data_IF_014372351696
#
_entry.id   IF_014372351696
#
_cell.length_a   1.000
_cell.length_b   1.000
_cell.length_c   1.000
_cell.angle_alpha   90.00
_cell.angle_beta   90.00
_cell.angle_gamma   90.00
#
_symmetry.space_group_name_H-M   'P 1'
#
loop_
_entity.id
_entity.type
_entity.pdbx_description
1 polymer ?
#
# COMPACT_ATOMS: atom_id res chain seq x y z
N UNK A 1 -19.56 -12.35 -9.57
CA UNK A 1 -19.94 -11.50 -10.33
C UNK A 1 -19.26 -10.37 -10.66
N UNK A 2 -18.45 -10.02 -11.93
CA UNK A 2 -17.75 -9.41 -12.31
C UNK A 2 -18.31 -7.59 -12.79
N UNK A 3 -17.80 -7.13 -12.03
CA UNK A 3 -18.73 -5.15 -12.16
C UNK A 3 -18.32 -5.13 -13.68
N UNK A 4 -16.84 -5.26 -14.07
CA UNK A 4 -16.59 -4.74 -15.53
C UNK A 4 -17.94 -4.97 -16.65
N UNK A 5 -18.75 -5.56 -16.72
CA UNK A 5 -20.09 -5.88 -17.06
C UNK A 5 -21.17 -5.58 -17.28
N UNK A 6 -21.62 -5.05 -15.68
CA UNK A 6 -22.75 -4.50 -15.35
C UNK A 6 -22.55 -2.93 -15.82
N UNK A 7 -23.57 -2.42 -16.35
CA UNK A 7 -23.66 -0.82 -16.95
C UNK A 7 -24.04 -0.31 -15.04
N UNK A 8 -23.15 1.44 -15.06
CA UNK A 8 -23.07 2.29 -14.14
C UNK A 8 -24.26 1.93 -13.41
N UNK A 9 -25.51 2.01 -13.99
CA UNK A 9 -26.93 2.60 -13.15
C UNK A 9 -27.06 1.07 -12.44
N UNK A 10 -26.61 -0.17 -12.67
CA UNK A 10 -26.94 -1.36 -11.98
C UNK A 10 -25.79 -1.65 -11.01
N UNK A 11 -24.45 -0.49 -10.46
CA UNK A 11 -23.63 -1.07 -10.23
C UNK A 11 -24.00 -0.11 -8.50
N UNK A 12 -25.27 -0.74 -7.93
CA UNK A 12 -25.66 -0.37 -6.20
C UNK A 12 -24.73 -0.79 -5.65
N UNK A 13 -24.39 0.01 -4.74
CA UNK A 13 -23.67 0.21 -3.41
C UNK A 13 -23.48 -1.84 -2.73
N UNK A 14 -24.66 -2.18 -2.53
CA UNK A 14 -24.77 -3.90 -2.55
C UNK A 14 -24.48 -4.97 -3.50
N UNK A 15 -24.19 -4.45 -4.78
CA UNK A 15 -23.51 -5.34 -5.74
C UNK A 15 -22.27 -4.74 -5.74
N UNK A 16 -21.60 -3.69 -5.71
CA UNK A 16 -20.46 -3.39 -5.30
C UNK A 16 -19.41 -3.87 -4.21
N UNK A 17 -20.17 -3.95 -3.12
CA UNK A 17 -19.39 -5.07 -1.87
C UNK A 17 -19.63 -5.90 -2.01
N UNK A 18 -20.13 -6.94 -2.90
CA UNK A 18 -20.54 -8.24 -3.15
C UNK A 18 -19.69 -8.42 -4.18
N UNK A 19 -19.13 -7.94 -4.84
CA UNK A 19 -18.33 -8.25 -5.91
C UNK A 19 -16.67 -7.41 -5.11
N UNK A 20 -16.36 -6.66 -4.46
CA UNK A 20 -15.16 -6.63 -3.75
C UNK A 20 -14.93 -7.34 -2.82
N UNK A 21 -16.10 -8.49 -2.17
CA UNK A 21 -16.10 -9.51 -1.42
C UNK A 21 -15.37 -10.47 -1.95
N UNK A 22 -15.44 -10.40 -3.31
CA UNK A 22 -14.49 -11.48 -3.95
C UNK A 22 -13.43 -11.32 -4.43
N UNK A 23 -13.25 -9.92 -4.85
CA UNK A 23 -12.25 -9.39 -5.70
C UNK A 23 -12.12 -8.10 -5.51
N UNK A 24 -11.12 -7.69 -4.94
CA UNK A 24 -10.60 -6.73 -4.30
C UNK A 24 -10.16 -5.15 -5.24
N UNK A 25 -9.78 -5.51 -6.10
CA UNK A 25 -9.64 -4.76 -7.41
C UNK A 25 -10.82 -4.61 -8.28
N UNK A 26 -12.13 -5.26 -7.54
CA UNK A 26 -13.21 -4.78 -8.87
C UNK A 26 -13.39 -3.21 -8.47
N UNK A 27 -12.89 -2.96 -7.36
CA UNK A 27 -12.95 -0.86 -7.07
C UNK A 27 -12.36 -0.20 -8.46
N UNK A 28 -11.75 -0.58 -8.93
CA UNK A 28 -11.31 0.39 -10.29
C UNK A 28 -12.69 0.45 -10.80
N UNK A 29 -13.86 -0.81 -11.09
CA UNK A 29 -14.80 -0.46 -11.58
C UNK A 29 -16.21 0.15 -11.21
N UNK A 30 -15.80 0.32 -9.99
CA UNK A 30 -17.13 1.27 -8.96
C UNK A 30 -17.15 2.95 -9.55
N UNK A 31 -18.11 3.09 -9.76
CA UNK A 31 -18.81 4.26 -10.67
C UNK A 31 -17.97 5.54 -9.29
N UNK A 32 -17.48 6.89 -9.61
CA UNK A 32 -17.13 7.83 -8.91
C UNK A 32 -18.04 8.17 -7.38
N UNK A 33 -19.09 8.63 -8.24
CA UNK A 33 -20.27 9.16 -7.10
C UNK A 33 -20.99 8.39 -6.56
N UNK A 34 -20.45 6.77 -6.58
CA UNK A 34 -20.62 5.56 -5.31
C UNK A 34 -19.68 5.38 -4.50
N UNK A 35 -18.23 5.81 -4.90
CA UNK A 35 -16.97 5.53 -3.96
C UNK A 35 -17.36 6.67 -2.69
N UNK A 36 -16.81 5.23 -1.71
CA UNK A 36 -17.21 5.98 -0.23
C UNK A 36 -16.01 4.99 0.49
N UNK A 37 -16.03 5.26 1.56
CA UNK A 37 -15.16 4.73 2.43
C UNK A 37 -15.30 3.08 2.93
N UNK A 38 -16.37 2.89 2.88
CA UNK A 38 -17.51 1.16 3.11
C UNK A 38 -16.36 0.51 2.08
N UNK A 39 -16.51 0.46 0.45
CA UNK A 39 -16.60 0.19 -0.34
C UNK A 39 -14.43 0.25 -0.45
N UNK A 40 -13.91 1.85 -0.13
CA UNK A 40 -12.25 1.36 -0.22
C UNK A 40 -12.09 0.31 0.42
N UNK A 41 -12.35 0.40 2.23
CA UNK A 41 -12.23 -0.62 2.84
C UNK A 41 -12.43 -1.72 2.37
N UNK A 42 -13.62 -2.15 2.04
CA UNK A 42 -13.93 -3.41 1.60
C UNK A 42 -12.63 -3.80 0.84
N UNK A 43 -12.45 -3.13 -0.22
CA UNK A 43 -12.02 -3.27 -1.40
C UNK A 43 -10.14 -3.83 -0.48
N UNK A 44 -10.18 -3.28 0.38
CA UNK A 44 -8.42 -3.36 0.84
C UNK A 44 -8.25 -4.15 1.57
N UNK A 45 -9.75 -4.62 2.54
CA UNK A 45 -9.53 -5.69 3.43
C UNK A 45 -9.13 -7.24 2.67
N UNK A 46 -9.85 -7.18 1.62
CA UNK A 46 -9.96 -8.33 0.66
C UNK A 46 -8.31 -8.34 -0.48
N UNK A 47 -7.88 -7.65 -0.54
CA UNK A 47 -6.61 -7.50 -1.27
C UNK A 47 -5.71 -6.10 -0.71
N UNK A 48 -4.71 -5.85 -0.11
CA UNK A 48 -4.17 -4.47 0.52
C UNK A 48 -3.47 -3.45 -0.78
N UNK A 49 -3.35 -3.92 -1.97
CA UNK A 49 -2.98 -3.66 -3.29
C UNK A 49 -4.51 -2.86 -3.82
N UNK A 50 -5.11 -2.80 -3.38
CA UNK A 50 -6.94 -2.08 -4.18
C UNK A 50 -6.69 -0.77 -3.55
N UNK A 51 -6.03 -0.51 -2.95
CA UNK A 51 -5.73 1.13 -2.39
C UNK A 51 -4.96 1.84 -4.01
N UNK A 52 -4.46 1.40 -4.86
CA UNK A 52 -3.93 1.88 -6.04
C UNK A 52 -5.32 2.29 -6.80
N UNK A 53 -6.62 2.09 -6.40
CA UNK A 53 -7.93 2.42 -6.86
C UNK A 53 -8.57 3.60 -6.33
N UNK A 54 -8.09 3.93 -5.13
CA UNK A 54 -8.70 4.76 -4.24
C UNK A 54 -8.01 6.24 -4.89
N UNK A 55 -9.48 7.45 -5.19
CA UNK A 55 -8.29 8.83 -5.28
C UNK A 55 -7.77 9.46 -3.81
N UNK A 56 -6.71 10.15 -4.43
CA UNK A 56 -5.97 10.59 -3.69
C UNK A 56 -6.79 11.71 -2.36
N UNK A 57 -7.66 12.09 -2.87
CA UNK A 57 -8.43 13.41 -2.34
C UNK A 57 -9.53 11.82 -1.05
N UNK A 58 -9.99 10.92 -0.84
CA UNK A 58 -10.48 9.99 -0.22
C UNK A 58 -9.49 8.81 1.03
N UNK A 59 -7.89 9.53 0.29
CA UNK A 59 -6.80 8.51 1.33
C UNK A 59 -6.89 8.86 2.17
N UNK A 60 -6.85 8.29 3.51
CA UNK A 60 -6.83 8.62 4.97
C UNK A 60 -5.87 7.56 5.17
N UNK A 61 -5.32 8.23 6.47
CA UNK A 61 -4.29 7.12 7.46
C UNK A 61 -4.38 5.87 7.94
N UNK A 62 -5.81 5.91 8.19
CA UNK A 62 -6.50 4.75 8.40
C UNK A 62 -6.49 3.29 7.32
N UNK A 63 -7.04 3.81 6.44
CA UNK A 63 -7.19 3.19 4.71
C UNK A 63 -5.69 2.57 4.68
N UNK A 64 -4.11 3.60 4.32
CA UNK A 64 -3.60 3.29 4.02
C UNK A 64 -2.52 2.34 5.62
N UNK A 65 -2.80 2.60 6.69
CA UNK A 65 -2.28 1.53 7.91
C UNK A 65 -3.31 0.40 7.28
N UNK A 66 -4.44 0.11 6.96
CA UNK A 66 -4.91 -0.93 6.65
C UNK A 66 -4.55 -1.88 5.54
N UNK A 67 -4.10 -0.97 4.59
CA UNK A 67 -3.49 -1.46 3.49
C UNK A 67 -2.35 -1.95 3.24
N UNK A 68 -1.15 -1.18 4.31
CA UNK A 68 -0.10 -1.74 4.78
C UNK A 68 -0.26 -2.79 5.19
N UNK A 69 -1.06 -3.85 6.30
CA UNK A 69 -1.60 -4.46 6.95
C UNK A 69 -1.56 -5.37 6.04
N UNK A 70 -2.37 -5.16 5.34
CA UNK A 70 -2.89 -6.75 4.15
C UNK A 70 -1.86 -6.82 3.22
N UNK A 71 -0.87 -5.63 2.49
CA UNK A 71 -0.05 -5.58 1.60
C UNK A 71 1.52 -5.15 2.05
N UNK A 72 2.12 -5.17 2.43
CA UNK A 72 3.37 -3.72 2.68
C UNK A 72 3.97 -3.11 1.40
N UNK A 73 3.55 -3.80 0.10
CA UNK A 73 3.26 -2.88 -0.74
C UNK A 73 3.00 -1.64 -1.04
N UNK A 74 1.58 -1.79 -0.58
CA UNK A 74 0.66 -0.99 -0.28
C UNK A 74 1.07 0.90 0.05
N UNK A 75 2.25 0.63 0.17
CA UNK A 75 3.12 1.70 1.30
C UNK A 75 3.56 2.74 -0.61
N UNK A 76 3.71 2.32 -1.54
CA UNK A 76 3.69 2.85 -3.03
C UNK A 76 2.87 3.61 -3.26
N UNK A 77 1.82 3.47 -3.11
CA UNK A 77 0.19 3.88 -3.47
C UNK A 77 0.05 5.33 -2.62
N UNK A 78 0.44 5.58 -1.68
CA UNK A 78 0.35 6.57 -0.68
C UNK A 78 0.68 7.64 -1.06
N UNK A 79 -0.12 8.87 -1.30
CA UNK A 79 0.97 10.58 -1.13
C UNK A 79 2.18 10.13 -0.27
N UNK A 80 3.26 11.16 -0.13
CA UNK A 80 4.15 11.04 0.79
C UNK A 80 3.72 12.39 1.89
N UNK A 81 2.78 12.77 1.97
CA UNK A 81 2.03 13.68 2.91
C UNK A 81 1.37 12.44 3.72
N UNK A 82 0.73 11.39 3.38
CA UNK A 82 0.62 10.64 4.54
C UNK A 82 1.39 9.11 4.84
N UNK A 83 2.48 9.16 4.50
CA UNK A 83 3.82 8.26 5.01
C UNK A 83 3.93 8.75 6.10
N UNK A 84 3.66 8.01 7.17
CA UNK A 84 4.68 8.17 8.83
C UNK A 84 5.86 7.60 8.83
N UNK A 85 6.32 7.75 9.36
CA UNK A 85 7.71 6.54 10.28
C UNK A 85 7.06 5.23 10.90
N UNK A 86 6.14 5.35 11.46
CA UNK A 86 5.19 3.92 11.60
C UNK A 86 4.79 3.32 10.89
N UNK A 87 4.47 3.89 9.52
CA UNK A 87 3.81 3.04 8.21
C UNK A 87 4.42 2.90 7.37
N UNK A 88 5.95 3.10 7.46
CA UNK A 88 7.25 3.09 6.86
C UNK A 88 8.29 1.94 7.55
N UNK A 89 8.06 1.58 8.90
CA UNK A 89 8.08 0.91 9.47
C UNK A 89 7.90 -0.63 9.55
N UNK A 90 6.50 -0.24 9.55
CA UNK A 90 5.56 -2.09 9.55
C UNK A 90 5.84 -2.21 8.02
N UNK A 91 5.98 -1.48 7.26
CA UNK A 91 5.87 -1.80 5.70
C UNK A 91 6.95 -2.63 5.43
N UNK A 92 8.47 -2.01 6.08
CA UNK A 92 10.15 -2.61 5.76
C UNK A 92 9.98 -3.40 6.61
N UNK A 93 9.23 -3.49 8.05
CA UNK A 93 9.49 -5.48 8.82
C UNK A 93 8.84 -6.38 8.15
N UNK A 94 8.10 -6.04 7.33
CA UNK A 94 7.20 -6.42 6.24
C UNK A 94 8.00 -7.30 5.42
N UNK A 95 8.92 -6.53 4.52
CA UNK A 95 9.24 -7.00 3.61
C UNK A 95 10.51 -5.33 3.17
N UNK A 96 11.37 -5.67 3.49
CA UNK A 96 12.46 -4.90 3.23
C UNK A 96 12.57 -4.39 1.76
N UNK A 97 12.43 -4.47 0.83
CA UNK A 97 11.75 -4.33 -0.65
C UNK A 97 11.13 -2.56 -0.71
N UNK A 98 10.18 -2.82 0.19
CA UNK A 98 9.11 -1.46 0.57
C UNK A 98 10.19 -0.15 0.65
N UNK A 99 11.59 -0.04 1.17
CA UNK A 99 12.42 0.69 1.47
C UNK A 99 12.52 1.43 0.42
N UNK A 100 12.25 1.30 -0.77
CA UNK A 100 12.34 2.47 -2.04
C UNK A 100 11.13 2.84 -2.15
N UNK A 101 10.20 2.81 -1.62
CA UNK A 101 8.80 3.71 -1.39
C UNK A 101 9.23 4.62 -0.03
N UNK A 102 9.93 4.67 0.83
CA UNK A 102 10.07 5.58 1.62
C UNK A 102 10.77 6.96 1.63
N UNK A 103 10.05 7.76 1.58
CA UNK A 103 10.86 9.31 1.23
C UNK A 103 11.70 9.64 1.84
N UNK A 104 12.50 10.50 1.17
CA UNK A 104 14.06 10.14 1.45
C UNK A 104 14.37 11.43 2.53
N UNK A 105 12.87 11.99 3.59
CA UNK A 105 12.87 12.79 4.68
C UNK A 105 12.80 11.92 6.25
N UNK A 106 11.86 10.79 5.62
CA UNK A 106 12.10 9.55 6.57
C UNK A 106 12.99 8.64 6.54
N UNK A 107 14.17 8.12 5.62
CA UNK A 107 15.31 7.27 5.62
C UNK A 107 15.89 7.82 6.88
N UNK A 108 15.71 6.76 7.30
CA UNK A 108 16.83 6.63 8.76
C UNK A 108 17.69 5.16 8.57
N UNK A 109 19.27 5.51 8.93
CA UNK A 109 19.93 4.27 9.18
C UNK A 109 19.28 3.01 9.63
N UNK A 110 18.95 3.46 11.08
CA UNK A 110 17.93 2.21 11.67
C UNK A 110 16.62 1.81 10.50
N UNK A 111 15.94 2.44 9.91
CA UNK A 111 15.22 1.65 9.03
C UNK A 111 15.94 0.47 7.74
N UNK A 112 16.88 1.52 7.35
CA UNK A 112 17.99 1.09 6.23
C UNK A 112 18.31 -0.73 6.69
N UNK A 113 18.84 -0.78 8.03
CA UNK A 113 19.16 -1.80 8.62
C UNK A 113 17.80 -2.69 8.72
N UNK A 114 17.34 -2.08 9.29
CA UNK A 114 16.04 -3.37 9.47
C UNK A 114 15.49 -3.68 7.54
N UNK A 115 15.41 -2.78 6.77
CA UNK A 115 15.27 -3.43 5.19
C UNK A 115 16.62 -4.41 4.74
N UNK A 116 17.37 -4.00 5.03
CA UNK A 116 18.88 -4.91 4.76
C UNK A 116 18.57 -6.42 5.28
N UNK A 117 18.16 -6.49 6.72
CA UNK A 117 18.22 -7.39 7.59
C UNK A 117 16.62 -8.19 7.05
N UNK A 118 15.65 -7.68 6.74
CA UNK A 118 14.39 -8.60 6.38
C UNK A 118 14.81 -8.70 5.29
N UNK A 119 15.27 -8.37 4.35
CA UNK A 119 15.74 -8.47 2.97
C UNK A 119 17.44 -7.92 2.05
N UNK A 120 18.21 -8.86 1.76
CA UNK A 120 19.40 -8.50 1.98
C UNK A 120 19.66 -7.57 1.04
N UNK A 121 18.56 -7.89 -0.34
CA UNK A 121 18.84 -7.36 -1.62
C UNK A 121 18.43 -6.05 -1.60
N UNK A 122 17.57 -5.63 -0.55
CA UNK A 122 16.91 -4.26 -0.22
C UNK A 122 18.17 -3.59 -0.40
N UNK A 123 19.61 -3.51 -0.20
CA UNK A 123 20.71 -2.84 0.04
C UNK A 123 20.88 -1.99 -1.35
N UNK A 124 20.34 -2.28 -2.14
CA UNK A 124 20.01 -1.67 -3.75
C UNK A 124 19.48 -0.71 -3.71
N UNK A 125 18.65 -0.11 -2.44
CA UNK A 125 17.71 0.45 -2.17
C UNK A 125 17.87 1.53 -0.66
N UNK A 126 19.48 1.31 -0.06
CA UNK A 126 19.95 1.99 0.71
C UNK A 126 20.47 3.59 0.18
N UNK A 127 20.82 4.56 1.06
CA UNK A 127 20.95 5.58 0.42
C UNK A 127 22.96 5.39 0.49
N UNK A 128 24.07 6.00 -0.48
CA UNK A 128 25.43 5.92 -0.47
C UNK A 128 25.66 6.01 1.08
N UNK A 129 25.83 6.84 1.67
CA UNK A 129 25.93 6.96 3.06
C UNK A 129 26.14 6.22 3.93
N UNK A 130 25.34 5.07 3.51
CA UNK A 130 24.94 3.71 4.54
C UNK A 130 25.38 2.23 3.87
N UNK A 131 25.58 2.70 2.76
CA UNK A 131 25.44 1.34 1.80
C UNK A 131 26.54 -0.12 1.89
N UNK A 132 28.01 0.69 1.83
CA UNK A 132 29.41 -0.19 2.25
C UNK A 132 29.11 -0.55 3.45
N UNK A 133 28.83 0.51 4.70
CA UNK A 133 28.44 -0.44 6.27
C UNK A 133 27.61 -1.35 5.70
N UNK A 134 26.53 -1.28 5.17
CA UNK A 134 25.57 -2.09 5.35
C UNK A 134 25.50 -3.23 4.88
N UNK A 135 26.39 -2.93 3.17
CA UNK A 135 26.80 -4.29 2.84
C UNK A 135 27.73 -5.53 3.48
N UNK A 136 28.35 -5.33 4.26
CA UNK A 136 28.69 -6.27 5.40
C UNK A 136 27.82 -7.01 5.66
N UNK A 137 26.63 -6.24 6.38
CA UNK A 137 25.52 -7.29 7.14
C UNK A 137 25.12 -7.89 6.33
N UNK A 138 24.80 -8.04 4.85
CA UNK A 138 24.03 -8.62 3.98
C UNK A 138 24.38 -9.80 3.06
N UNK A 139 25.78 -10.29 3.81
CA UNK A 139 26.54 -11.64 3.14
C UNK A 139 26.37 -12.48 4.40
#
# INVERSE_FOLDING_TARGET
>A
MALRHLPPALRTTEVCLRALASDGYALQHVPPPQLNDALCRAAIEREGLALQFVPAESMTPALGALAIERDPHALQYLPDELKTEALCIAAVERNGHTLRHVPAGLLTEALCVAAVKRSPSALRYVPEQWRDRLRAMAG
#
